data_IF_668277428258
#
_entry.id   IF_668277428258
#
_cell.length_a   1.000
_cell.length_b   1.000
_cell.length_c   1.000
_cell.angle_alpha   90.00
_cell.angle_beta   90.00
_cell.angle_gamma   90.00
#
_symmetry.space_group_name_H-M   'P 1'
#
loop_
_entity.id
_entity.type
_entity.pdbx_description
1 polymer ?
#
# COMPACT_ATOMS: atom_id res chain seq x y z
N UNK A 1 9.85 3.35 11.43
CA UNK A 1 10.97 2.61 10.95
C UNK A 1 11.19 1.50 9.80
N UNK A 2 9.92 0.52 9.67
CA UNK A 2 10.54 -0.55 8.91
C UNK A 2 10.77 0.10 7.25
N UNK A 3 9.66 1.29 6.75
CA UNK A 3 9.44 1.67 5.46
C UNK A 3 10.80 2.31 4.98
N UNK A 4 10.67 3.43 6.08
CA UNK A 4 12.41 4.37 5.98
C UNK A 4 13.44 3.74 6.08
N UNK A 5 13.57 2.36 6.61
CA UNK A 5 14.61 1.83 6.86
C UNK A 5 15.12 0.83 5.53
N UNK A 6 13.69 0.19 5.30
CA UNK A 6 14.13 -0.18 4.06
C UNK A 6 14.33 0.66 2.61
N UNK A 7 14.10 1.93 2.62
CA UNK A 7 14.87 2.71 1.81
C UNK A 7 16.07 3.25 1.86
N UNK A 8 16.36 3.49 3.37
CA UNK A 8 17.76 4.04 3.70
C UNK A 8 18.55 2.48 3.28
N UNK A 9 18.32 1.47 3.40
CA UNK A 9 19.16 0.27 3.07
C UNK A 9 19.72 -0.01 1.64
N UNK A 10 18.18 0.55 0.86
CA UNK A 10 18.55 0.71 -0.47
C UNK A 10 19.36 1.70 -1.09
N UNK A 11 19.60 3.29 -0.49
CA UNK A 11 20.42 4.09 -0.83
C UNK A 11 21.48 4.15 -0.25
N UNK A 12 22.22 3.29 0.85
CA UNK A 12 23.04 3.18 1.00
C UNK A 12 24.22 1.34 0.48
N UNK A 13 22.89 0.78 -0.44
CA UNK A 13 23.71 -0.51 -1.37
C UNK A 13 24.16 0.36 -2.52
N UNK A 14 23.64 1.33 -2.68
CA UNK A 14 24.07 2.03 -4.19
C UNK A 14 25.95 2.87 -4.04
N UNK A 15 26.46 2.62 -3.25
CA UNK A 15 27.63 3.01 -2.70
C UNK A 15 28.66 2.00 -2.52
N UNK A 16 28.35 0.12 -3.07
CA UNK A 16 29.24 -0.48 -3.36
C UNK A 16 30.20 -0.87 -4.20
N UNK A 17 31.30 -1.31 -3.87
CA UNK A 17 32.65 -1.42 -5.36
C UNK A 17 32.13 -2.36 -6.22
N UNK A 18 31.44 -2.35 -7.06
CA UNK A 18 31.57 -3.03 -8.17
C UNK A 18 29.93 -3.23 -8.43
N UNK A 19 28.66 -2.53 -8.61
CA UNK A 19 27.73 -2.64 -8.93
C UNK A 19 27.81 -2.17 -10.39
N UNK A 20 27.80 -3.09 -11.70
CA UNK A 20 27.70 -2.85 -13.16
C UNK A 20 26.50 -1.66 -13.17
N UNK A 21 26.62 -0.69 -13.95
CA UNK A 21 25.19 -0.15 -14.06
C UNK A 21 24.19 -0.21 -14.67
N UNK A 22 22.86 -0.63 -13.68
CA UNK A 22 21.71 -1.18 -14.52
C UNK A 22 21.86 -0.40 -15.70
N UNK A 23 21.67 -0.81 -16.61
CA UNK A 23 21.16 0.26 -18.01
C UNK A 23 20.20 1.07 -17.76
N UNK A 24 20.35 2.06 -18.30
CA UNK A 24 19.40 2.86 -17.42
C UNK A 24 17.94 2.86 -17.33
N UNK A 25 17.48 2.80 -16.18
CA UNK A 25 15.97 2.57 -16.06
C UNK A 25 15.00 3.08 -17.05
N UNK A 26 14.41 2.33 -17.63
CA UNK A 26 13.55 3.28 -18.31
C UNK A 26 13.17 4.72 -18.05
N UNK A 27 12.88 6.13 -18.38
CA UNK A 27 12.82 6.83 -18.31
C UNK A 27 11.34 7.19 -17.95
N UNK A 28 10.75 6.46 -16.67
CA UNK A 28 9.74 6.55 -16.10
C UNK A 28 8.95 7.55 -14.92
N UNK A 29 8.46 8.47 -15.63
CA UNK A 29 7.68 9.10 -14.48
C UNK A 29 6.32 8.72 -13.83
N UNK A 30 6.57 8.32 -12.52
CA UNK A 30 5.31 8.00 -12.21
C UNK A 30 4.24 9.13 -11.92
N UNK A 31 2.73 9.24 -12.87
CA UNK A 31 2.29 9.97 -12.67
C UNK A 31 0.43 9.22 -12.41
N UNK A 32 0.66 8.05 -11.96
CA UNK A 32 -0.99 7.88 -11.57
C UNK A 32 -1.18 8.36 -10.27
N UNK A 33 -2.30 8.33 -9.90
CA UNK A 33 -3.17 8.64 -8.52
C UNK A 33 -2.74 7.38 -7.59
N UNK A 34 -3.12 7.68 -6.32
CA UNK A 34 -2.93 6.36 -5.05
C UNK A 34 -3.76 6.68 -4.10
N UNK A 35 -3.84 5.74 -3.11
CA UNK A 35 -4.18 6.15 -1.77
C UNK A 35 -3.06 4.89 -1.26
N UNK A 36 -3.20 5.83 0.35
CA UNK A 36 -2.77 4.74 1.06
C UNK A 36 -3.36 4.35 2.30
N UNK A 37 -3.28 3.27 2.98
CA UNK A 37 -4.43 3.16 5.01
C UNK A 37 -2.84 2.47 5.21
N UNK A 38 -2.61 3.18 6.45
CA UNK A 38 -1.83 3.18 7.45
C UNK A 38 -1.97 2.70 8.75
N UNK A 39 -2.13 1.36 9.07
CA UNK A 39 -2.59 0.92 10.61
C UNK A 39 -1.03 0.66 11.33
N UNK A 40 -1.40 1.13 12.46
CA UNK A 40 -0.40 1.39 13.38
C UNK A 40 -1.09 1.49 14.90
N UNK A 41 0.47 1.88 15.92
CA UNK A 41 -0.49 1.68 17.48
C UNK A 41 0.47 2.51 17.87
N UNK A 42 0.15 2.62 19.25
CA UNK A 42 2.01 3.42 20.17
C UNK A 42 1.48 5.04 20.24
N UNK A 43 0.70 6.07 19.38
CA UNK A 43 0.45 7.72 19.81
C UNK A 43 -0.80 7.48 18.92
N UNK A 44 -1.36 8.58 19.85
CA UNK A 44 -2.51 8.79 19.48
C UNK A 44 -2.77 9.78 18.93
N UNK A 45 -4.01 9.66 18.08
CA UNK A 45 -4.34 10.23 17.32
C UNK A 45 -4.50 11.94 17.03
N UNK A 46 -4.58 12.48 17.91
CA UNK A 46 -4.25 13.68 18.30
C UNK A 46 -3.04 13.98 18.28
N UNK A 47 -2.14 13.66 19.11
CA UNK A 47 -0.77 14.05 18.96
C UNK A 47 -0.15 13.85 17.66
N UNK A 48 -0.54 12.83 16.24
CA UNK A 48 -0.53 12.24 15.21
C UNK A 48 -0.46 13.59 14.51
N UNK A 49 -2.34 14.42 14.80
CA UNK A 49 -2.75 15.03 13.71
C UNK A 49 -1.99 16.38 14.18
N UNK A 50 -1.76 16.86 15.36
CA UNK A 50 -0.75 17.75 15.82
C UNK A 50 0.68 17.58 15.16
N UNK A 51 1.21 16.28 15.06
CA UNK A 51 2.51 16.73 14.83
C UNK A 51 2.66 16.68 12.96
N UNK A 52 1.63 16.34 12.49
CA UNK A 52 1.49 16.33 10.83
C UNK A 52 1.21 17.49 10.57
N UNK A 53 0.05 18.26 11.22
CA UNK A 53 0.19 19.90 10.70
C UNK A 53 1.29 21.12 11.19
N UNK A 54 1.94 20.40 12.05
CA UNK A 54 2.97 20.51 11.90
C UNK A 54 4.10 20.96 11.23
N UNK A 55 3.71 19.66 10.60
CA UNK A 55 4.69 19.46 8.99
C UNK A 55 4.40 19.54 8.01
N UNK A 56 2.71 21.01 7.79
CA UNK A 56 2.51 20.85 6.88
C UNK A 56 1.63 20.19 6.00
N UNK A 57 1.06 18.87 6.63
CA UNK A 57 0.06 17.82 6.27
C UNK A 57 -1.41 17.91 7.01
N UNK A 58 -2.37 18.54 6.06
CA UNK A 58 -3.18 18.85 6.67
C UNK A 58 -4.15 17.28 6.45
N UNK A 59 -4.81 17.33 7.99
CA UNK A 59 -5.45 16.36 8.56
C UNK A 59 -6.56 16.17 9.68
N UNK A 60 -7.45 15.36 9.48
CA UNK A 60 -8.66 15.28 10.44
C UNK A 60 -8.67 14.36 10.99
N UNK A 61 -9.12 13.99 12.13
CA UNK A 61 -9.18 13.06 13.26
C UNK A 61 -10.59 13.41 13.23
N UNK A 62 -11.20 11.77 12.47
CA UNK A 62 -12.56 11.28 12.30
C UNK A 62 -12.98 10.21 13.22
N UNK A 63 -14.20 9.86 13.36
CA UNK A 63 -15.12 8.61 13.58
C UNK A 63 -14.76 7.48 12.70
N UNK A 64 -14.54 5.65 12.62
CA UNK A 64 -14.68 5.41 11.67
C UNK A 64 -15.42 5.65 10.21
N UNK A 65 -14.96 6.00 9.48
CA UNK A 65 -15.44 5.96 7.87
C UNK A 65 -14.76 5.64 6.55
N UNK A 66 -15.81 5.68 5.90
CA UNK A 66 -14.62 5.02 4.26
C UNK A 66 -15.36 6.33 3.34
N UNK A 67 -15.17 7.45 3.89
CA UNK A 67 -15.24 8.81 2.82
C UNK A 67 -13.84 9.25 2.56
N UNK A 68 -14.02 8.87 0.96
CA UNK A 68 -12.06 9.71 0.28
C UNK A 68 -12.70 11.07 0.63
N UNK A 69 -11.41 11.70 1.81
CA UNK A 69 -11.21 13.18 1.82
C UNK A 69 -10.13 13.72 1.15
N UNK A 70 -10.08 15.11 0.80
CA UNK A 70 -9.12 15.75 0.36
C UNK A 70 -7.84 16.09 1.01
N UNK A 71 -7.80 15.72 2.04
CA UNK A 71 -6.83 15.55 3.15
C UNK A 71 -6.51 14.53 4.15
N UNK A 72 -5.69 13.95 4.46
CA UNK A 72 -5.11 13.10 5.36
C UNK A 72 -6.75 12.95 6.61
N UNK A 73 -6.89 11.37 6.92
CA UNK A 73 -7.86 11.48 8.07
C UNK A 73 -7.24 10.40 9.37
N UNK A 74 -7.30 10.65 10.33
CA UNK A 74 -7.02 9.46 10.89
C UNK A 74 -8.44 9.40 11.91
N UNK A 75 -8.62 7.70 12.00
CA UNK A 75 -9.78 7.08 11.76
C UNK A 75 -9.31 5.56 13.14
N UNK A 76 -10.57 5.33 13.83
CA UNK A 76 -9.93 4.17 14.96
C UNK A 76 -10.85 2.98 13.99
N UNK A 77 -9.34 2.08 14.24
CA UNK A 77 -9.79 0.75 13.21
C UNK A 77 -9.96 -0.15 14.85
N UNK A 78 -10.84 -1.35 15.09
CA UNK A 78 -11.10 -2.01 16.16
C UNK A 78 -10.20 -3.37 16.01
N UNK A 79 -9.96 -3.75 14.80
CA UNK A 79 -8.80 -4.87 14.66
C UNK A 79 -7.37 -4.79 14.78
N UNK A 80 -7.17 -3.30 15.03
CA UNK A 80 -5.78 -3.42 15.94
C UNK A 80 -5.39 -3.63 16.84
N UNK A 81 -4.58 -4.29 17.72
CA UNK A 81 -3.91 -4.88 19.10
C UNK A 81 -3.01 -3.81 19.19
N UNK A 82 -3.29 -2.90 20.10
CA UNK A 82 -2.55 -2.19 20.70
C UNK A 82 -2.90 -0.98 21.92
N UNK A 83 -2.08 -0.27 22.25
CA UNK A 83 -2.40 1.14 22.83
C UNK A 83 -2.48 1.82 21.53
N UNK A 84 -3.62 3.10 21.86
CA UNK A 84 -3.42 4.04 21.23
C UNK A 84 -3.43 3.89 19.31
N UNK A 85 -4.40 2.49 18.89
CA UNK A 85 -4.37 2.54 17.74
C UNK A 85 -5.12 3.41 16.63
N UNK A 86 -4.72 3.50 15.26
CA UNK A 86 -5.17 4.58 14.26
C UNK A 86 -4.94 3.54 13.29
N UNK A 87 -5.82 4.37 12.35
CA UNK A 87 -6.14 4.04 10.81
C UNK A 87 -5.55 5.09 10.32
N UNK A 88 -4.46 5.49 9.08
CA UNK A 88 -3.89 6.67 8.73
C UNK A 88 -4.37 6.60 7.40
N UNK A 89 -5.68 7.74 7.16
CA UNK A 89 -6.14 7.48 5.76
C UNK A 89 -5.52 8.73 4.59
N UNK A 90 -4.91 8.06 3.65
CA UNK A 90 -5.01 9.46 3.01
C UNK A 90 -5.11 10.54 1.58
N UNK A 91 -5.93 11.22 1.21
CA UNK A 91 -6.34 11.75 0.19
C UNK A 91 -6.18 11.09 -0.91
N UNK A 92 -6.39 11.05 -2.21
CA UNK A 92 -5.87 10.79 -3.46
C UNK A 92 -4.37 11.81 -3.85
N UNK A 93 -3.84 10.94 -3.14
CA UNK A 93 -1.99 11.50 -3.92
C UNK A 93 -1.87 11.38 -5.66
N UNK A 94 -0.91 12.16 -5.96
CA UNK A 94 -0.85 11.71 -7.65
C UNK A 94 1.07 12.32 -7.69
N UNK A 95 1.17 10.85 -8.54
CA UNK A 95 2.79 10.86 -8.92
C UNK A 95 3.59 11.14 -8.25
N UNK A 96 4.84 11.77 -8.08
CA UNK A 96 6.41 12.27 -7.53
C UNK A 96 5.74 12.90 -6.61
N UNK A 97 4.70 13.85 -6.64
CA UNK A 97 4.42 14.84 -5.41
C UNK A 97 3.61 14.45 -4.18
N UNK A 98 2.47 12.93 -4.79
CA UNK A 98 1.72 12.46 -3.58
C UNK A 98 3.24 11.52 -2.69
N UNK A 99 4.50 10.78 -3.93
CA UNK A 99 5.20 10.52 -3.32
C UNK A 99 5.98 10.99 -2.31
N UNK A 100 6.14 12.05 -2.39
CA UNK A 100 6.71 13.35 -1.70
C UNK A 100 6.48 13.71 0.12
N UNK A 101 5.06 13.90 -0.76
CA UNK A 101 4.22 13.67 0.47
C UNK A 101 3.75 12.71 1.66
N UNK A 102 4.05 11.39 1.03
CA UNK A 102 4.11 9.99 2.13
C UNK A 102 5.26 9.80 2.72
N UNK A 103 6.28 10.49 1.68
CA UNK A 103 7.50 10.36 2.81
C UNK A 103 7.93 11.56 3.77
N UNK A 104 7.28 12.46 3.75
CA UNK A 104 6.46 13.46 4.78
C UNK A 104 6.29 12.95 6.07
N UNK A 105 5.27 12.10 5.37
CA UNK A 105 4.56 11.47 6.86
C UNK A 105 4.73 10.29 7.07
N UNK A 106 6.01 9.61 6.51
CA UNK A 106 6.69 8.27 7.20
C UNK A 106 7.18 8.57 7.96
N UNK A 107 8.05 9.82 7.73
CA UNK A 107 8.78 10.75 8.33
C UNK A 107 8.42 11.32 9.81
N UNK A 108 6.84 11.76 9.61
CA UNK A 108 6.43 11.94 10.72
C UNK A 108 6.10 11.01 12.05
N UNK A 109 5.74 10.21 11.35
CA UNK A 109 5.23 8.34 12.03
C UNK A 109 6.67 8.25 12.63
N UNK A 110 7.51 7.88 11.95
CA UNK A 110 8.94 7.80 12.34
C UNK A 110 8.91 8.76 14.02
N UNK A 111 9.18 9.99 13.77
CA UNK A 111 9.77 11.02 14.77
C UNK A 111 8.56 10.68 16.20
N UNK A 112 7.00 10.14 15.94
CA UNK A 112 6.12 10.00 16.58
C UNK A 112 6.44 8.26 17.48
N UNK A 113 7.12 8.12 17.14
CA UNK A 113 7.83 6.35 17.90
C UNK A 113 6.35 5.59 17.47
N UNK A 114 5.90 5.57 16.43
CA UNK A 114 4.58 4.30 15.87
C UNK A 114 5.16 2.98 15.73
N UNK A 115 4.39 2.49 16.44
CA UNK A 115 4.78 0.73 15.86
C UNK A 115 3.84 0.02 15.04
N UNK A 116 3.98 -1.25 14.61
CA UNK A 116 3.47 -2.31 13.67
C UNK A 116 3.72 -3.36 14.53
N UNK A 117 2.44 -4.13 14.36
CA UNK A 117 2.68 -5.28 14.67
C UNK A 117 2.04 -6.44 14.30
N UNK A 118 1.45 -7.44 14.25
CA UNK A 118 0.89 -8.83 13.18
C UNK A 118 -0.48 -7.88 13.11
N UNK A 119 -1.40 -7.59 13.66
CA UNK A 119 -2.67 -7.27 13.52
C UNK A 119 -2.35 -6.26 12.24
N UNK A 120 -1.22 -4.65 12.24
CA UNK A 120 -1.38 -3.87 11.51
C UNK A 120 -1.42 -4.15 9.87
N UNK A 121 -2.29 -3.47 8.70
CA UNK A 121 -1.99 -3.28 7.55
C UNK A 121 -1.21 -2.26 7.24
N UNK A 122 -1.16 -2.56 5.98
CA UNK A 122 -0.62 -1.32 4.82
C UNK A 122 -0.95 -1.62 3.63
N UNK A 123 -2.18 -1.19 3.10
CA UNK A 123 -3.10 -0.74 2.02
C UNK A 123 -2.62 0.09 1.09
N UNK A 124 -2.30 -0.24 0.02
CA UNK A 124 -1.85 0.45 -1.38
C UNK A 124 -2.88 0.42 -2.66
N UNK A 125 -3.87 1.76 -2.92
CA UNK A 125 -4.42 1.62 -3.62
C UNK A 125 -3.90 2.35 -4.92
N UNK A 126 -3.96 1.98 -6.14
CA UNK A 126 -3.82 2.40 -7.31
C UNK A 126 -4.83 2.57 -8.23
N UNK A 127 -5.20 3.66 -8.80
CA UNK A 127 -6.14 4.03 -10.09
C UNK A 127 -5.99 2.97 -11.04
N UNK A 128 -6.95 2.31 -11.12
CA UNK A 128 -7.36 1.41 -12.19
C UNK A 128 -8.24 1.58 -13.70
N UNK A 129 -8.97 3.13 -12.97
CA UNK A 129 -10.14 3.35 -14.25
C UNK A 129 -9.02 3.33 -15.65
N UNK A 130 -10.18 3.28 -16.39
CA UNK A 130 -9.47 2.93 -17.59
C UNK A 130 -8.23 1.32 -17.92
N UNK A 131 -7.95 0.63 -17.66
CA UNK A 131 -7.54 -0.46 -17.89
C UNK A 131 -8.08 -1.78 -18.43
N UNK A 132 -7.73 -2.17 -19.30
CA UNK A 132 -8.36 -2.77 -20.38
C UNK A 132 -7.65 -4.21 -19.82
N UNK A 133 -8.68 -5.63 -19.97
CA UNK A 133 -8.64 -6.66 -19.32
C UNK A 133 -7.35 -7.20 -19.77
N UNK A 134 -6.09 -6.71 -21.06
CA UNK A 134 -4.92 -7.37 -21.08
C UNK A 134 -4.47 -6.59 -19.90
N UNK A 135 -4.74 -5.37 -19.59
CA UNK A 135 -4.09 -4.97 -18.45
C UNK A 135 -3.95 -5.08 -16.94
N UNK A 136 -5.37 -5.63 -16.76
CA UNK A 136 -6.10 -6.83 -15.58
C UNK A 136 -5.24 -8.37 -15.41
N UNK A 137 -5.22 -8.63 -16.46
CA UNK A 137 -4.61 -10.17 -16.43
C UNK A 137 -3.02 -9.57 -16.18
N UNK A 138 -2.51 -8.75 -16.90
CA UNK A 138 -0.83 -9.00 -16.80
C UNK A 138 -0.67 -8.18 -15.44
N UNK A 139 -1.33 -7.46 -14.84
CA UNK A 139 -1.13 -7.15 -13.28
C UNK A 139 -1.14 -8.09 -12.44
N UNK A 140 -2.24 -9.04 -12.70
CA UNK A 140 -2.27 -10.39 -11.81
C UNK A 140 -1.26 -11.58 -12.53
N UNK A 141 -0.66 -11.38 -13.04
CA UNK A 141 0.23 -12.36 -13.46
C UNK A 141 1.74 -12.04 -12.87
N UNK A 142 1.71 -10.38 -13.20
CA UNK A 142 2.95 -9.97 -12.67
C UNK A 142 3.21 -10.41 -11.42
N UNK A 143 1.99 -9.83 -10.53
CA UNK A 143 2.40 -9.86 -9.33
C UNK A 143 2.41 -11.28 -8.63
N UNK A 144 1.89 -12.32 -8.95
CA UNK A 144 2.22 -13.61 -8.82
C UNK A 144 3.54 -13.79 -8.84
N UNK A 145 3.75 -13.66 -10.07
CA UNK A 145 5.39 -14.09 -10.63
C UNK A 145 6.35 -13.26 -9.63
N UNK A 146 5.97 -11.82 -9.19
CA UNK A 146 6.70 -11.62 -8.30
C UNK A 146 6.84 -11.44 -6.68
N UNK A 147 5.87 -11.80 -6.43
CA UNK A 147 5.27 -12.70 -5.12
C UNK A 147 6.18 -12.65 -4.10
N UNK A 148 6.73 -14.04 -4.46
CA UNK A 148 7.81 -14.44 -4.28
C UNK A 148 9.25 -13.30 -2.91
N UNK A 149 9.04 -11.99 -4.51
CA UNK A 149 10.50 -11.24 -4.23
C UNK A 149 9.89 -10.05 -3.47
N UNK A 150 8.52 -10.01 -3.51
CA UNK A 150 7.83 -8.93 -2.95
C UNK A 150 7.49 -9.13 -1.42
N UNK A 151 7.34 -10.61 -1.10
CA UNK A 151 7.38 -11.00 0.56
C UNK A 151 8.70 -10.89 1.12
N UNK A 152 9.76 -10.63 0.69
CA UNK A 152 11.02 -11.03 1.21
C UNK A 152 11.03 -9.14 1.58
N UNK A 153 10.42 -8.49 1.23
CA UNK A 153 10.63 -7.13 1.65
C UNK A 153 9.43 -6.72 3.16
N UNK A 154 8.20 -7.69 3.02
CA UNK A 154 7.52 -8.13 3.87
C UNK A 154 7.85 -8.31 5.41
N UNK A 155 6.85 -7.79 6.24
CA UNK A 155 7.11 -8.87 7.94
C UNK A 155 6.67 -10.35 7.55
N UNK A 156 6.85 -11.10 8.49
CA UNK A 156 6.73 -12.65 8.59
C UNK A 156 5.53 -12.71 8.57
N UNK A 157 4.73 -11.88 9.14
CA UNK A 157 3.07 -11.72 9.34
C UNK A 157 2.58 -11.43 7.91
N UNK A 158 2.97 -10.90 7.18
CA UNK A 158 2.63 -10.40 6.35
C UNK A 158 2.56 -11.06 4.52
N UNK A 159 3.45 -12.16 4.53
CA UNK A 159 3.79 -12.96 3.76
C UNK A 159 2.78 -14.40 3.12
N UNK A 160 2.02 -14.51 4.78
CA UNK A 160 1.13 -15.37 4.59
C UNK A 160 0.19 -15.49 5.08
N UNK A 161 -0.90 -14.70 5.33
CA UNK A 161 -1.95 -14.77 6.74
C UNK A 161 -3.18 -14.48 5.67
N UNK A 162 -4.00 -14.95 6.57
CA UNK A 162 -6.02 -14.56 6.19
C UNK A 162 -6.14 -13.48 5.44
N UNK A 163 -5.63 -12.27 6.18
CA UNK A 163 -6.19 -11.18 5.31
C UNK A 163 -5.03 -10.66 4.30
N UNK A 164 -3.51 -11.45 3.83
CA UNK A 164 -3.13 -10.90 2.71
C UNK A 164 -2.87 -12.49 2.45
N UNK A 165 -3.93 -13.23 1.43
CA UNK A 165 -3.34 -14.46 0.95
C UNK A 165 -2.74 -14.19 0.00
N UNK A 166 -2.15 -15.14 -0.95
CA UNK A 166 -1.11 -15.38 -1.94
C UNK A 166 -2.01 -15.49 -3.21
N UNK A 167 -1.49 -15.63 -4.41
CA UNK A 167 -2.49 -15.61 -5.79
C UNK A 167 -1.92 -17.41 -6.08
N UNK A 168 -1.27 -18.07 -5.57
CA UNK A 168 -0.66 -19.05 -5.42
C UNK A 168 -1.83 -19.95 -6.05
N UNK A 169 -3.26 -19.84 -5.59
CA UNK A 169 -4.04 -20.85 -5.97
C UNK A 169 -4.91 -20.68 -7.27
N UNK A 170 -4.10 -19.67 -7.74
CA UNK A 170 -4.63 -19.32 -9.18
C UNK A 170 -3.60 -19.60 -10.56
N UNK A 171 -4.30 -20.68 -11.13
CA UNK A 171 -3.28 -20.79 -12.36
C UNK A 171 -2.88 -19.67 -13.38
N UNK A 172 -1.64 -19.67 -14.00
CA UNK A 172 -1.87 -18.72 -15.04
C UNK A 172 -2.88 -18.48 -16.27
N UNK A 173 -3.27 -19.71 -16.58
CA UNK A 173 -4.37 -20.57 -17.52
C UNK A 173 -5.79 -19.79 -16.98
N UNK A 174 -6.03 -20.02 -15.32
CA UNK A 174 -7.07 -18.96 -15.11
C UNK A 174 -6.99 -17.46 -15.57
N UNK A 175 -6.41 -17.31 -15.05
CA UNK A 175 -5.78 -15.25 -14.90
C UNK A 175 -5.62 -14.94 -16.58
N UNK A 176 -4.92 -15.68 -17.52
CA UNK A 176 -5.11 -15.46 -19.14
C UNK A 176 -6.38 -15.80 -19.90
N UNK A 177 -7.21 -16.37 -19.25
CA UNK A 177 -8.74 -17.04 -19.99
C UNK A 177 -10.33 -15.88 -19.24
N UNK A 178 -9.50 -15.31 -18.62
CA UNK A 178 -10.80 -14.58 -17.56
C UNK A 178 -11.10 -13.28 -18.51
N UNK A 179 -12.68 -12.96 -18.86
CA UNK A 179 -13.21 -12.29 -19.58
C UNK A 179 -13.49 -10.72 -19.41
N UNK A 180 -13.51 -10.58 -18.12
CA UNK A 180 -14.38 -9.36 -17.01
C UNK A 180 -13.39 -8.93 -15.73
N UNK A 181 -13.70 -8.10 -15.13
CA UNK A 181 -12.74 -7.52 -14.15
C UNK A 181 -13.64 -8.72 -12.86
N UNK A 182 -14.98 -8.72 -12.86
CA UNK A 182 -15.63 -9.54 -12.27
C UNK A 182 -15.05 -11.33 -12.41
N UNK A 183 -15.20 -11.65 -13.59
CA UNK A 183 -14.49 -12.88 -13.87
C UNK A 183 -12.88 -13.05 -13.13
N UNK A 184 -12.13 -12.50 -13.14
CA UNK A 184 -11.04 -12.49 -12.79
C UNK A 184 -11.41 -12.02 -11.05
N UNK A 185 -11.96 -11.97 -10.82
CA UNK A 185 -12.03 -11.41 -9.06
C UNK A 185 -12.81 -12.13 -8.50
N UNK A 186 -13.78 -13.30 -9.02
CA UNK A 186 -13.86 -14.78 -8.55
C UNK A 186 -13.18 -15.62 -8.66
N UNK A 187 -12.13 -15.46 -9.70
CA UNK A 187 -10.82 -16.56 -9.53
C UNK A 187 -9.84 -16.44 -8.49
N UNK A 188 -9.25 -14.86 -8.77
CA UNK A 188 -8.54 -14.61 -7.55
C UNK A 188 -8.92 -14.49 -5.98
N UNK A 189 -10.35 -14.36 -5.77
CA UNK A 189 -10.85 -14.62 -4.40
C UNK A 189 -11.51 -13.23 -3.90
N UNK A 190 -12.00 -12.99 -2.45
CA UNK A 190 -12.08 -12.16 -1.76
C UNK A 190 -11.16 -10.80 -1.74
N UNK A 191 -11.44 -9.59 -0.85
CA UNK A 191 -10.43 -8.73 -0.41
C UNK A 191 -9.59 -9.24 0.32
N UNK A 192 -9.82 -10.29 1.03
CA UNK A 192 -8.45 -11.24 1.33
C UNK A 192 -7.35 -11.22 0.82
N UNK A 193 -6.74 -11.32 -0.11
CA UNK A 193 -5.84 -10.98 -0.94
C UNK A 193 -5.23 -10.20 -1.46
N UNK A 194 -3.52 -10.90 -1.17
CA UNK A 194 -2.75 -9.42 -1.77
C UNK A 194 -3.02 -8.47 -2.71
N UNK A 195 -3.56 -9.03 -3.63
CA UNK A 195 -4.52 -8.41 -4.91
C UNK A 195 -5.66 -8.35 -4.69
N UNK A 196 -6.25 -7.28 -4.68
CA UNK A 196 -7.90 -7.21 -4.06
C UNK A 196 -8.42 -6.03 -5.06
N UNK A 197 -9.47 -7.17 -5.94
CA UNK A 197 -9.99 -6.34 -6.86
C UNK A 197 -11.24 -6.12 -6.79
N UNK A 198 -11.65 -6.10 -5.01
CA UNK A 198 -13.09 -5.96 -5.15
C UNK A 198 -13.21 -4.33 -4.74
N UNK A 199 -11.77 -3.98 -4.63
CA UNK A 199 -11.60 -2.16 -4.10
C UNK A 199 -12.04 -1.67 -5.88
N UNK A 200 -12.01 -2.26 -7.01
CA UNK A 200 -12.37 -1.62 -8.54
C UNK A 200 -13.73 -1.24 -8.30
N UNK A 201 -14.58 -2.26 -7.97
CA UNK A 201 -16.20 -1.89 -7.96
C UNK A 201 -16.67 -0.37 -7.14
N UNK A 202 -15.70 -0.54 -6.18
CA UNK A 202 -16.06 0.54 -5.23
C UNK A 202 -15.23 2.41 -5.24
N UNK A 203 -14.13 1.99 -5.91
CA UNK A 203 -12.88 3.15 -6.05
C UNK A 203 -12.62 3.78 -7.04
N UNK A 204 -12.28 2.10 -8.01
CA UNK A 204 -11.64 2.25 -9.59
C UNK A 204 -10.41 2.19 -9.07
N UNK A 205 -10.13 1.35 -8.00
CA UNK A 205 -8.55 0.80 -7.78
C UNK A 205 -8.22 -0.31 -7.32
N UNK A 206 -7.24 -0.73 -7.77
CA UNK A 206 -6.48 -2.08 -7.37
C UNK A 206 -5.83 -1.83 -6.28
N UNK A 207 -6.04 -2.59 -5.02
CA UNK A 207 -5.40 -2.49 -4.21
C UNK A 207 -4.63 -3.83 -3.43
N UNK A 208 -3.49 -3.24 -3.21
CA UNK A 208 -2.73 -4.16 -2.77
C UNK A 208 -2.43 -4.06 -0.98
N UNK A 209 -2.33 -5.14 -0.51
CA UNK A 209 -2.48 -5.33 1.07
C UNK A 209 -1.03 -6.26 1.64
#
# INVERSE_FOLDING_TARGET
GFVVNALRRMREREGGPNVQPLAAAPDYTFNRKFGIEIEAYNCSRERLARELREADIEVTVESYNHTTRPHWKLVTDSSINGNDTFELVSPILVGEAGLRELEKVCWVLDLCDMKVNGSCGLHVHIDAAGFSMETWRNLALSYKHLEPVIDKFMPASRRDNYYCRGLGHVSDGMIRSARTVDDLKSRIGNRYHKVNLEAYSRHKTVEFR
#
